data_IF_548892833372
#
_entry.id   IF_548892833372
#
_cell.length_a   1.000
_cell.length_b   1.000
_cell.length_c   1.000
_cell.angle_alpha   90.00
_cell.angle_beta   90.00
_cell.angle_gamma   90.00
#
_symmetry.space_group_name_H-M   'P 1'
#
loop_
_entity.id
_entity.type
_entity.pdbx_description
1 polymer ?
#
# COMPACT_ATOMS: atom_id res chain seq x y z
N UNK A 1 -0.75 18.56 -0.26
CA UNK A 1 0.30 18.14 -1.44
C UNK A 1 -0.82 17.86 -2.55
N UNK A 2 -1.48 17.54 -3.17
CA UNK A 2 -1.76 16.95 -4.64
C UNK A 2 -2.88 18.43 -4.84
N UNK A 3 -3.29 18.92 -3.78
CA UNK A 3 -3.89 20.04 -4.31
C UNK A 3 -2.91 21.16 -5.12
N UNK A 4 -1.66 21.76 -3.91
CA UNK A 4 -0.62 22.40 -4.31
C UNK A 4 0.23 22.15 -6.14
N UNK A 5 -0.37 20.75 -6.81
CA UNK A 5 0.49 20.38 -7.74
C UNK A 5 -0.97 20.13 -8.69
N UNK A 6 -2.01 20.58 -8.51
CA UNK A 6 -3.19 19.96 -9.45
C UNK A 6 -3.06 18.79 -10.02
N UNK A 7 -3.11 17.73 -8.75
CA UNK A 7 -2.82 16.38 -8.37
C UNK A 7 -4.34 15.84 -7.82
N UNK A 8 -5.13 16.26 -7.42
CA UNK A 8 -5.96 15.94 -6.82
C UNK A 8 -7.24 14.65 -7.04
N UNK A 9 -7.40 15.21 -8.54
CA UNK A 9 -7.75 13.76 -8.95
C UNK A 9 -7.47 12.39 -8.95
N UNK A 10 -5.82 12.49 -8.28
CA UNK A 10 -5.15 11.15 -7.98
C UNK A 10 -5.68 10.82 -6.32
N UNK A 11 -6.07 11.29 -5.79
CA UNK A 11 -6.53 11.26 -4.44
C UNK A 11 -8.03 10.18 -4.67
N UNK A 12 -8.49 10.31 -5.50
CA UNK A 12 -9.19 9.03 -5.49
C UNK A 12 -9.17 7.44 -5.74
N UNK A 13 -7.95 7.81 -6.69
CA UNK A 13 -7.18 6.33 -6.57
C UNK A 13 -6.88 5.82 -5.56
N UNK A 14 -6.43 6.91 -4.48
CA UNK A 14 -5.37 6.48 -3.40
C UNK A 14 -6.42 5.72 -1.87
N UNK A 15 -7.66 6.61 -2.58
CA UNK A 15 -8.76 6.21 -1.11
C UNK A 15 -9.18 4.54 -1.85
N UNK A 16 -9.54 4.55 -2.95
CA UNK A 16 -10.32 3.10 -3.55
C UNK A 16 -8.74 2.19 -3.03
N UNK A 17 -7.55 2.23 -3.11
CA UNK A 17 -6.29 1.33 -3.28
C UNK A 17 -6.03 0.76 -1.60
N UNK A 18 -6.24 2.12 -0.55
CA UNK A 18 -6.15 1.69 0.21
C UNK A 18 -7.53 0.94 1.22
N UNK A 19 -8.47 0.97 0.72
CA UNK A 19 -8.99 -0.01 0.89
C UNK A 19 -9.34 -1.47 0.51
N UNK A 20 -9.19 -1.47 -0.72
CA UNK A 20 -9.41 -2.84 -1.62
C UNK A 20 -7.77 -3.69 -1.64
N UNK A 21 -6.54 -2.81 -1.14
CA UNK A 21 -5.34 -3.77 -1.40
C UNK A 21 -5.32 -4.40 -0.27
N UNK A 22 -5.50 -3.85 0.97
CA UNK A 22 -5.83 -4.10 2.67
C UNK A 22 -6.99 -5.82 2.56
N UNK A 23 -8.20 -5.27 1.64
CA UNK A 23 -9.12 -6.51 1.59
C UNK A 23 -8.40 -7.99 0.91
N UNK A 24 -7.47 -7.47 -0.47
CA UNK A 24 -7.51 -8.94 -1.15
C UNK A 24 -6.27 -9.39 -0.29
N UNK A 25 -5.50 -8.95 1.14
CA UNK A 25 -4.57 -9.79 1.66
C UNK A 25 -5.36 -10.68 2.14
N UNK A 26 -6.12 -11.19 2.49
CA UNK A 26 -6.71 -12.20 3.62
C UNK A 26 -7.60 -13.27 2.21
N UNK A 27 -7.38 -12.83 0.54
CA UNK A 27 -8.03 -13.36 -0.49
C UNK A 27 -9.75 -12.91 -0.75
N UNK A 28 -9.97 -12.21 -0.29
CA UNK A 28 -11.16 -11.40 -0.92
C UNK A 28 -10.84 -10.68 -2.12
N UNK A 29 -12.28 -11.25 -2.91
CA UNK A 29 -12.42 -10.13 -4.23
C UNK A 29 -13.58 -8.91 -3.72
N UNK A 30 -13.03 -7.89 -4.28
CA UNK A 30 -13.79 -6.63 -4.30
C UNK A 30 -15.24 -6.64 -4.65
N UNK A 31 -16.40 -6.54 -4.04
CA UNK A 31 -17.32 -6.51 -4.83
C UNK A 31 -17.80 -5.15 -5.23
N UNK A 32 -18.00 -4.41 -4.12
CA UNK A 32 -18.59 -2.65 -4.31
C UNK A 32 -17.46 -2.07 -3.09
N UNK A 33 -17.74 -1.16 -3.70
CA UNK A 33 -17.45 0.33 -3.20
C UNK A 33 -18.13 1.57 -2.83
N UNK A 34 -18.18 2.19 -1.31
CA UNK A 34 -18.96 3.72 -1.38
C UNK A 34 -17.65 4.45 -0.83
N UNK A 35 -17.73 5.28 -1.43
CA UNK A 35 -17.32 6.65 -0.84
C UNK A 35 -18.22 7.77 -0.26
N UNK A 36 -17.39 8.30 0.88
CA UNK A 36 -17.60 9.42 1.62
C UNK A 36 -16.48 11.20 1.12
N UNK A 37 -17.51 11.79 0.33
CA UNK A 37 -16.74 12.98 0.35
C UNK A 37 -17.25 14.38 1.12
N UNK A 38 -16.00 15.42 2.17
CA UNK A 38 -16.99 16.04 2.93
C UNK A 38 -15.83 17.17 2.63
N UNK A 39 -16.01 18.74 2.61
CA UNK A 39 -15.54 19.74 2.06
C UNK A 39 -16.23 20.77 3.08
N UNK A 40 -15.42 21.99 3.48
CA UNK A 40 -15.87 23.42 3.41
C UNK A 40 -16.52 23.87 2.88
N UNK A 41 -16.51 23.55 1.04
CA UNK A 41 -17.11 24.26 0.47
C UNK A 41 -17.14 23.37 -1.03
N UNK A 42 -18.55 22.64 -1.38
CA UNK A 42 -18.35 22.17 -2.70
C UNK A 42 -17.80 22.54 -4.34
N UNK A 43 -16.67 22.51 -4.28
CA UNK A 43 -15.69 23.09 -5.98
C UNK A 43 -16.39 21.96 -6.93
N UNK A 44 -17.98 22.02 -7.92
CA UNK A 44 -18.36 20.99 -8.79
C UNK A 44 -17.19 20.50 -9.45
N UNK A 45 -16.38 21.17 -10.09
CA UNK A 45 -15.26 20.93 -11.04
C UNK A 45 -14.21 20.24 -10.36
N UNK A 46 -13.67 20.37 -9.32
CA UNK A 46 -12.48 19.38 -8.58
C UNK A 46 -13.00 18.28 -7.83
N UNK A 47 -14.47 18.03 -6.92
CA UNK A 47 -14.98 17.54 -6.89
C UNK A 47 -15.68 15.87 -7.73
N UNK A 48 -15.85 16.92 -8.74
CA UNK A 48 -16.16 15.74 -10.40
C UNK A 48 -14.77 14.93 -10.48
N UNK A 49 -13.78 15.65 -10.63
CA UNK A 49 -12.55 14.87 -11.04
C UNK A 49 -12.19 14.12 -9.83
N UNK A 50 -12.10 14.15 -8.64
CA UNK A 50 -12.01 13.35 -8.12
C UNK A 50 -12.83 11.85 -7.71
N UNK A 51 -14.12 11.83 -7.50
CA UNK A 51 -15.36 11.16 -8.04
C UNK A 51 -14.69 10.47 -9.21
N UNK A 52 -14.29 11.11 -10.58
CA UNK A 52 -14.01 10.26 -11.42
C UNK A 52 -13.10 9.31 -11.17
N UNK A 53 -11.88 9.49 -10.34
CA UNK A 53 -10.64 9.29 -9.84
C UNK A 53 -11.22 7.88 -9.55
N UNK A 54 -11.97 7.60 -8.45
CA UNK A 54 -11.99 6.93 -7.36
C UNK A 54 -13.39 5.34 -8.74
N UNK A 55 -14.38 6.54 -9.21
CA UNK A 55 -14.66 5.26 -10.13
C UNK A 55 -13.85 4.32 -11.30
N UNK A 56 -12.73 4.99 -11.87
CA UNK A 56 -11.91 4.45 -12.43
C UNK A 56 -10.91 3.41 -11.43
N UNK A 57 -10.41 3.60 -10.59
CA UNK A 57 -9.44 3.05 -9.54
C UNK A 57 -10.81 1.48 -9.61
N UNK A 58 -11.81 1.59 -8.57
CA UNK A 58 -13.26 1.03 -9.04
C UNK A 58 -12.86 -0.07 -10.06
N UNK A 59 -13.16 0.46 -11.04
CA UNK A 59 -13.62 -0.22 -12.46
C UNK A 59 -11.74 -1.40 -12.43
N UNK A 60 -10.88 -0.45 -12.37
CA UNK A 60 -9.39 -1.69 -12.37
C UNK A 60 -9.29 -2.07 -11.27
N UNK A 61 -9.91 -2.31 -10.16
CA UNK A 61 -10.10 -3.20 -8.98
C UNK A 61 -11.23 -3.87 -9.33
N UNK A 62 -12.29 -3.98 -10.64
CA UNK A 62 -13.28 -5.00 -10.17
C UNK A 62 -14.18 -4.61 -9.52
N UNK A 63 -14.42 -3.54 -8.64
CA UNK A 63 -15.06 -3.18 -8.05
C UNK A 63 -16.17 -1.82 -8.45
N UNK A 64 -17.78 -2.43 -7.93
CA UNK A 64 -18.72 -1.83 -8.62
C UNK A 64 -18.50 -0.35 -7.35
N UNK A 65 -18.48 0.89 -7.97
CA UNK A 65 -19.21 1.97 -7.18
C UNK A 65 -20.20 1.87 -7.30
N UNK A 66 -21.17 1.74 -5.99
CA UNK A 66 -21.93 1.59 -5.53
C UNK A 66 -22.79 3.53 -5.43
N UNK A 67 -21.96 3.88 -4.94
CA UNK A 67 -22.73 5.46 -4.32
C UNK A 67 -21.84 5.60 -3.26
N UNK A 68 -21.95 6.59 -2.34
CA UNK A 68 -21.84 7.53 -1.40
C UNK A 68 -22.56 8.63 -0.73
N UNK A 69 -21.68 9.18 -0.06
CA UNK A 69 -22.23 10.65 -0.07
C UNK A 69 -21.46 11.68 0.32
N UNK A 70 -21.93 13.14 0.05
CA UNK A 70 -21.10 14.03 -0.66
C UNK A 70 -21.54 14.85 0.66
N UNK A 71 -20.87 16.07 1.12
CA UNK A 71 -21.34 16.92 2.21
C UNK A 71 -20.85 18.09 2.11
N UNK A 72 -21.13 19.38 2.52
CA UNK A 72 -20.83 20.47 2.87
C UNK A 72 -21.12 20.87 3.75
N UNK A 73 -19.41 21.14 4.91
CA UNK A 73 -19.75 21.35 6.29
C UNK A 73 -18.42 22.50 6.19
N UNK A 74 -19.51 24.28 6.75
CA UNK A 74 -19.09 25.29 6.60
C UNK A 74 -18.09 25.35 8.08
N UNK A 75 -17.31 25.93 7.84
CA UNK A 75 -16.69 26.38 9.19
C UNK A 75 -15.85 24.52 9.43
N UNK A 76 -16.30 23.39 9.62
CA UNK A 76 -15.67 22.46 10.06
C UNK A 76 -14.53 22.16 9.37
N UNK A 77 -14.28 22.15 8.27
CA UNK A 77 -12.66 22.30 7.20
C UNK A 77 -11.91 23.65 7.10
N UNK A 78 -11.16 23.97 6.91
CA UNK A 78 -10.53 24.72 6.57
C UNK A 78 -10.55 25.24 5.44
N UNK A 79 -11.18 26.17 5.03
CA UNK A 79 -11.47 26.99 3.32
C UNK A 79 -10.44 25.96 1.98
N UNK A 80 -10.67 25.76 1.30
CA UNK A 80 -10.60 24.64 0.03
C UNK A 80 -10.19 23.04 0.51
N UNK A 81 -10.40 23.00 1.91
CA UNK A 81 -10.00 21.33 2.47
C UNK A 81 -11.07 20.83 2.48
N UNK A 82 -10.84 19.61 2.04
CA UNK A 82 -11.35 18.32 2.00
C UNK A 82 -11.11 17.20 2.67
N UNK A 83 -11.73 15.92 3.42
CA UNK A 83 -11.91 15.17 3.14
C UNK A 83 -12.49 13.63 2.32
N UNK A 84 -12.08 12.47 2.89
CA UNK A 84 -12.12 11.43 1.59
C UNK A 84 -12.24 10.20 2.85
N UNK A 85 -13.22 9.00 2.86
CA UNK A 85 -13.33 8.08 3.49
C UNK A 85 -13.98 6.80 2.42
N UNK A 86 -13.60 5.95 2.60
CA UNK A 86 -14.13 4.44 1.65
C UNK A 86 -14.45 3.66 2.31
N UNK A 87 -15.53 2.80 1.80
CA UNK A 87 -15.60 1.71 2.31
C UNK A 87 -15.90 0.33 1.38
N UNK A 88 -14.93 -0.31 1.59
CA UNK A 88 -15.27 -1.63 0.34
C UNK A 88 -15.82 -2.83 1.15
N UNK A 89 -16.42 -3.12 0.07
CA UNK A 89 -17.15 -5.29 0.80
C UNK A 89 -16.72 -5.95 -0.26
N UNK A 90 -16.56 -7.03 0.08
CA UNK A 90 -15.63 -8.22 -0.68
C UNK A 90 -16.06 -9.82 0.07
N UNK A 91 -15.80 -10.63 -0.71
CA UNK A 91 -16.19 -11.73 -0.69
C UNK A 91 -14.89 -12.64 -0.75
N UNK A 92 -14.83 -14.13 0.11
CA UNK A 92 -13.77 -15.15 0.34
C UNK A 92 -14.38 -16.15 1.00
N UNK A 93 -14.48 -17.33 0.24
CA UNK A 93 -15.07 -18.81 0.49
C UNK A 93 -14.12 -19.04 1.98
N UNK A 94 -14.48 -19.45 3.02
CA UNK A 94 -14.75 -19.94 4.37
C UNK A 94 -13.05 -20.62 4.74
N UNK A 95 -12.45 -21.72 3.66
CA UNK A 95 -11.85 -22.39 3.32
C UNK A 95 -10.61 -21.77 2.76
N UNK A 96 -10.90 -20.40 1.83
CA UNK A 96 -9.78 -20.06 1.19
C UNK A 96 -9.25 -18.55 1.56
N UNK A 97 -9.92 -18.42 2.90
CA UNK A 97 -9.31 -17.35 3.72
C UNK A 97 -7.38 -17.41 3.73
N UNK A 98 -6.92 -16.05 3.35
CA UNK A 98 -5.98 -16.26 3.60
C UNK A 98 -5.26 -15.20 5.34
N UNK A 99 -4.66 -16.16 6.75
CA UNK A 99 -4.89 -15.53 7.49
C UNK A 99 -3.50 -16.02 8.35
N UNK A 100 -2.34 -16.17 7.53
CA UNK A 100 -1.41 -16.31 8.07
C UNK A 100 -0.95 -17.56 8.47
N UNK A 101 -1.88 -18.81 8.72
CA UNK A 101 -2.06 -19.62 9.93
C UNK A 101 -0.72 -21.14 8.89
N UNK A 102 -1.13 -20.84 7.84
CA UNK A 102 -0.02 -21.82 6.84
C UNK A 102 1.31 -21.43 6.94
N UNK A 103 1.63 -19.86 7.86
CA UNK A 103 3.39 -19.95 7.83
C UNK A 103 3.74 -20.57 8.27
N UNK A 104 5.34 -21.23 7.56
CA UNK A 104 6.08 -21.95 8.53
C UNK A 104 7.27 -21.51 8.04
N UNK A 105 8.41 -22.03 8.63
CA UNK A 105 9.79 -21.42 8.61
C UNK A 105 10.18 -22.34 6.89
N UNK A 106 11.12 -21.22 6.45
CA UNK A 106 11.96 -21.77 4.97
C UNK A 106 10.77 -21.13 4.22
N UNK A 107 9.41 -20.39 4.15
CA UNK A 107 8.70 -19.56 3.59
C UNK A 107 9.60 -18.23 3.31
N UNK A 108 9.62 -17.99 1.36
CA UNK A 108 9.84 -16.67 1.42
C UNK A 108 8.97 -15.64 1.54
N UNK A 109 9.72 -14.27 1.83
CA UNK A 109 9.33 -13.30 1.94
C UNK A 109 9.20 -12.50 0.50
N UNK A 110 8.27 -12.71 -0.42
CA UNK A 110 8.49 -12.12 -1.72
C UNK A 110 7.76 -10.48 -1.55
N UNK A 111 8.30 -9.63 -2.05
CA UNK A 111 8.39 -8.33 -1.76
C UNK A 111 7.15 -7.70 -3.39
N UNK A 112 6.64 -6.68 -3.10
CA UNK A 112 6.49 -6.40 -4.40
C UNK A 112 6.34 -4.52 -4.13
N UNK A 113 7.02 -4.17 -5.54
CA UNK A 113 7.20 -2.76 -5.81
C UNK A 113 6.26 -2.11 -5.42
N UNK A 114 6.05 -0.73 -4.74
CA UNK A 114 5.62 0.49 -4.26
C UNK A 114 5.47 1.40 -5.61
N UNK A 115 4.77 2.39 -6.26
CA UNK A 115 4.78 3.11 -7.07
C UNK A 115 5.35 4.79 -6.29
N UNK A 116 5.39 4.70 -5.19
CA UNK A 116 5.47 5.94 -3.91
C UNK A 116 5.39 5.38 -2.76
N UNK A 117 5.39 6.67 -1.81
CA UNK A 117 4.89 6.80 -0.49
C UNK A 117 3.54 5.82 -0.02
N UNK A 118 2.65 5.81 -1.28
CA UNK A 118 1.50 4.99 -0.53
C UNK A 118 0.34 5.38 0.21
N UNK A 119 -0.38 6.71 0.22
CA UNK A 119 -0.65 7.83 1.42
C UNK A 119 -0.07 7.59 2.98
N UNK A 120 1.00 7.33 2.72
CA UNK A 120 1.40 6.85 4.13
C UNK A 120 2.80 7.79 4.77
N UNK A 121 3.41 8.42 5.27
CA UNK A 121 4.25 9.69 5.67
C UNK A 121 3.96 10.93 5.44
N UNK A 122 3.14 11.11 4.98
CA UNK A 122 3.03 12.59 4.37
C UNK A 122 3.23 13.37 5.33
N UNK A 123 2.97 14.00 6.70
CA UNK A 123 3.25 14.72 7.44
C UNK A 123 4.54 14.77 7.55
N UNK A 124 5.82 13.73 7.83
CA UNK A 124 7.15 13.94 7.99
C UNK A 124 7.63 14.66 6.22
N UNK A 125 7.06 14.27 5.06
CA UNK A 125 7.20 14.44 3.72
C UNK A 125 6.94 16.00 3.86
N UNK A 126 5.88 16.56 4.30
CA UNK A 126 5.38 17.79 4.38
C UNK A 126 6.43 18.69 5.27
N UNK A 127 6.88 18.76 6.06
CA UNK A 127 7.58 18.63 7.12
C UNK A 127 9.07 19.06 6.53
N UNK A 128 9.72 18.12 6.00
CA UNK A 128 11.28 17.82 4.98
C UNK A 128 11.08 19.14 3.79
N UNK A 129 9.68 19.04 2.79
CA UNK A 129 9.51 19.93 2.03
C UNK A 129 9.45 21.07 1.74
N UNK A 130 9.12 21.40 3.63
CA UNK A 130 9.34 22.95 4.07
C UNK A 130 10.58 23.67 4.24
N UNK A 131 10.98 22.53 4.51
CA UNK A 131 12.75 23.28 4.69
C UNK A 131 13.55 22.56 3.75
N UNK A 132 13.33 21.83 2.61
CA UNK A 132 13.91 21.47 1.56
C UNK A 132 13.28 21.65 0.14
N UNK A 133 13.78 21.93 -1.10
CA UNK A 133 13.10 21.93 -2.38
C UNK A 133 13.46 20.72 -2.61
N UNK A 134 12.52 19.89 -3.12
CA UNK A 134 12.61 18.51 -4.07
C UNK A 134 12.82 19.08 -5.63
N UNK A 135 13.35 18.01 -6.07
CA UNK A 135 13.94 18.02 -7.66
C UNK A 135 12.49 17.51 -8.23
N UNK A 136 12.22 18.12 -9.39
CA UNK A 136 11.19 17.57 -10.18
C UNK A 136 10.99 16.14 -10.11
N UNK A 137 11.62 15.31 -10.40
CA UNK A 137 11.77 14.10 -10.12
C UNK A 137 11.28 13.16 -9.14
N UNK A 138 11.65 13.79 -8.09
CA UNK A 138 11.30 13.44 -6.49
C UNK A 138 10.02 13.34 -6.18
N UNK A 139 9.68 14.89 -6.69
CA UNK A 139 8.55 15.38 -6.69
C UNK A 139 7.29 14.50 -7.17
N UNK A 140 7.29 14.41 -8.47
CA UNK A 140 6.75 13.04 -9.16
C UNK A 140 6.62 11.59 -8.66
N UNK A 141 7.73 11.08 -7.86
CA UNK A 141 7.80 9.75 -7.09
C UNK A 141 6.66 9.88 -5.92
N UNK A 142 6.69 11.19 -5.04
CA UNK A 142 5.72 11.31 -3.58
C UNK A 142 4.34 11.83 -4.43
N UNK A 143 4.25 12.47 -5.51
CA UNK A 143 2.42 12.35 -6.12
C UNK A 143 2.03 11.42 -6.91
N UNK A 144 2.54 10.23 -6.45
CA UNK A 144 2.15 9.02 -7.55
C UNK A 144 1.08 8.47 -6.84
N UNK A 145 -0.17 7.66 -7.32
CA UNK A 145 -1.32 7.33 -6.71
C UNK A 145 -0.42 6.04 -6.41
N UNK A 146 -1.20 5.73 -4.84
CA UNK A 146 -0.84 4.52 -4.78
C UNK A 146 -1.48 2.98 -5.68
N UNK A 147 -0.58 1.99 -6.32
CA UNK A 147 -0.98 1.01 -6.88
C UNK A 147 -1.68 0.03 -6.00
N UNK A 148 -2.87 0.25 -7.60
CA UNK A 148 -3.95 -1.31 -7.15
C UNK A 148 -3.31 -2.31 -7.10
N UNK A 149 -3.18 -3.24 -6.23
CA UNK A 149 -2.95 -4.72 -6.09
C UNK A 149 -3.92 -5.76 -6.36
N UNK A 150 -5.19 -5.51 -6.71
CA UNK A 150 -6.35 -6.55 -6.44
C UNK A 150 -6.18 -7.25 -8.05
N UNK A 151 -6.32 -7.09 -8.80
CA UNK A 151 -5.98 -7.98 -10.07
C UNK A 151 -4.66 -8.88 -10.06
N UNK A 152 -3.27 -8.53 -9.71
CA UNK A 152 -2.57 -9.09 -9.59
C UNK A 152 -2.35 -9.83 -8.49
N UNK A 153 -3.16 -9.45 -7.45
CA UNK A 153 -2.61 -10.66 -6.14
C UNK A 153 -3.73 -11.63 -6.73
N UNK A 154 -4.82 -11.25 -6.70
CA UNK A 154 -6.36 -12.71 -6.84
C UNK A 154 -5.63 -13.54 -7.90
N UNK A 155 -4.68 -13.07 -9.15
CA UNK A 155 -4.79 -13.74 -10.68
C UNK A 155 -3.33 -14.36 -9.42
N UNK A 156 -1.98 -14.13 -8.71
CA UNK A 156 -1.56 -14.67 -7.70
C UNK A 156 -2.07 -15.59 -7.02
N UNK A 157 -2.92 -15.72 -6.12
CA UNK A 157 -3.80 -16.41 -4.94
C UNK A 157 -4.30 -17.85 -6.13
N UNK A 158 -4.68 -17.55 -7.21
CA UNK A 158 -5.35 -18.47 -8.26
C UNK A 158 -4.41 -19.40 -8.58
N UNK A 159 -3.26 -19.07 -8.69
CA UNK A 159 -1.92 -19.68 -9.74
C UNK A 159 -1.07 -20.36 -8.48
N UNK A 160 -1.31 -20.06 -7.51
CA UNK A 160 0.01 -20.05 -6.61
C UNK A 160 -0.49 -20.50 -4.86
N UNK A 161 0.25 -21.18 -4.26
CA UNK A 161 -0.35 -21.25 -2.82
C UNK A 161 0.32 -20.53 -2.18
N UNK A 162 -0.28 -19.17 -2.15
CA UNK A 162 -0.05 -17.54 -0.91
C UNK A 162 -0.22 -18.36 0.21
N UNK A 163 0.59 -18.01 1.15
CA UNK A 163 0.66 -18.37 2.82
C UNK A 163 0.02 -17.55 3.75
N UNK A 164 0.33 -16.07 3.52
CA UNK A 164 -0.13 -14.80 3.93
C UNK A 164 0.31 -13.94 2.95
N UNK A 165 -0.15 -12.53 3.48
CA UNK A 165 0.41 -11.03 2.99
C UNK A 165 0.35 -9.96 3.71
N UNK A 166 1.01 -8.99 3.27
CA UNK A 166 1.02 -7.86 4.17
C UNK A 166 0.80 -6.54 2.95
N UNK A 167 0.18 -5.72 3.31
CA UNK A 167 0.12 -4.35 2.20
C UNK A 167 0.68 -3.74 3.49
N UNK A 168 1.58 -3.25 2.50
CA UNK A 168 2.90 -2.06 3.75
C UNK A 168 2.08 -0.99 3.33
N UNK A 169 1.78 -0.34 4.73
CA UNK A 169 0.74 0.99 5.31
C UNK A 169 1.79 1.38 5.97
N UNK A 170 0.94 2.53 7.09
CA UNK A 170 1.74 2.88 8.36
C UNK A 170 1.88 1.93 9.09
N UNK A 171 3.29 2.39 9.84
CA UNK A 171 4.04 1.13 10.60
C UNK A 171 4.96 0.65 9.49
N UNK A 172 5.22 0.76 7.98
CA UNK A 172 6.16 0.13 7.13
C UNK A 172 6.22 -1.29 7.43
N UNK A 173 7.47 -1.87 6.70
CA UNK A 173 7.56 -3.02 6.75
C UNK A 173 7.86 -3.52 8.13
N UNK A 174 8.31 -2.44 9.23
CA UNK A 174 8.73 -3.00 10.79
C UNK A 174 6.96 -3.85 11.03
N UNK A 175 6.11 -3.15 11.40
CA UNK A 175 4.94 -3.46 12.08
C UNK A 175 3.86 -3.78 11.27
N UNK A 176 3.95 -4.05 9.85
CA UNK A 176 2.72 -5.49 8.71
C UNK A 176 3.20 -5.99 8.67
N UNK A 177 4.18 -6.44 8.58
CA UNK A 177 5.22 -7.76 8.24
C UNK A 177 4.41 -8.35 9.68
N UNK A 178 4.72 -8.56 10.56
CA UNK A 178 4.23 -9.15 12.19
C UNK A 178 2.86 -9.45 12.19
N UNK A 179 2.33 -8.51 11.49
CA UNK A 179 0.87 -9.13 12.38
C UNK A 179 -0.22 -10.74 11.16
N UNK A 180 0.99 -10.72 10.52
CA UNK A 180 0.59 -11.89 9.65
C UNK A 180 1.06 -12.94 10.47
N UNK A 181 2.07 -13.00 11.24
CA UNK A 181 3.10 -13.88 12.12
C UNK A 181 2.46 -14.48 13.32
N UNK A 182 2.72 -15.87 13.36
CA UNK A 182 2.15 -16.63 14.24
C UNK A 182 3.62 -16.42 15.52
N UNK A 183 3.87 -16.30 17.11
CA UNK A 183 3.93 -16.97 17.63
C UNK A 183 5.03 -17.24 17.33
N UNK A 184 6.97 -17.38 17.55
CA UNK A 184 7.35 -18.25 17.39
C UNK A 184 8.00 -18.19 16.02
N UNK A 185 7.59 -17.10 15.25
CA UNK A 185 7.95 -16.91 13.78
C UNK A 185 8.76 -15.71 13.65
N UNK A 186 9.99 -15.80 12.70
CA UNK A 186 10.36 -14.31 13.04
C UNK A 186 10.54 -14.10 11.17
N UNK A 187 10.15 -13.09 10.41
CA UNK A 187 10.57 -12.21 9.76
C UNK A 187 11.85 -12.12 9.45
N UNK A 188 13.28 -12.78 8.19
CA UNK A 188 14.35 -12.22 8.48
C UNK A 188 14.34 -11.60 6.82
N UNK A 189 14.52 -10.25 7.01
CA UNK A 189 14.59 -9.18 6.10
C UNK A 189 15.74 -9.06 5.61
N UNK A 190 16.50 -9.24 4.09
CA UNK A 190 17.53 -8.47 3.57
C UNK A 190 17.30 -7.47 2.95
N UNK A 191 18.11 -6.00 3.69
CA UNK A 191 17.71 -5.12 2.68
C UNK A 191 18.57 -4.75 1.58
N UNK A 192 19.74 -5.55 1.32
CA UNK A 192 20.14 -6.16 -0.04
C UNK A 192 19.49 -6.22 -1.17
N UNK A 193 18.67 -7.17 -0.68
CA UNK A 193 17.65 -7.66 -1.33
C UNK A 193 16.99 -6.37 -2.97
N UNK A 194 16.65 -4.97 -2.43
CA UNK A 194 15.81 -4.21 -3.38
C UNK A 194 16.91 -2.92 -3.00
N UNK A 195 17.03 -1.96 -3.92
CA UNK A 195 17.37 -0.56 -3.94
C UNK A 195 15.59 0.16 -3.44
N UNK A 196 16.40 1.14 -2.35
CA UNK A 196 15.47 1.83 -2.21
C UNK A 196 14.93 3.27 -3.18
N UNK A 197 13.98 3.26 -3.92
CA UNK A 197 14.11 4.70 -4.28
C UNK A 197 14.04 5.67 -4.38
N UNK A 198 14.88 6.52 -5.06
CA UNK A 198 15.76 7.62 -5.25
C UNK A 198 15.03 8.81 -4.37
N UNK A 199 13.24 8.76 -4.53
CA UNK A 199 12.45 9.47 -3.86
C UNK A 199 12.67 9.20 -2.14
N UNK A 200 12.96 8.30 -1.52
CA UNK A 200 13.00 7.81 -0.27
C UNK A 200 14.60 7.97 0.62
N UNK A 201 15.28 7.84 -0.53
CA UNK A 201 17.07 7.66 -0.23
C UNK A 201 16.79 9.67 -0.04
N UNK A 202 16.16 10.53 -0.85
CA UNK A 202 16.14 11.75 -0.74
C UNK A 202 15.24 12.14 0.33
N UNK A 203 14.10 11.57 1.18
CA UNK A 203 13.79 11.38 2.19
C UNK A 203 14.48 11.59 3.43
N UNK A 204 15.15 10.43 3.52
CA UNK A 204 16.10 9.88 4.40
C UNK A 204 17.48 11.17 4.69
N UNK A 205 17.91 11.44 3.65
CA UNK A 205 18.92 12.36 3.80
C UNK A 205 18.36 13.45 3.97
N UNK A 206 17.81 14.41 3.75
CA UNK A 206 17.14 15.86 4.04
C UNK A 206 16.35 15.97 5.13
N UNK A 207 15.45 14.80 5.76
CA UNK A 207 15.11 14.38 6.74
C UNK A 207 16.18 14.10 7.97
N UNK A 208 17.36 13.65 7.57
CA UNK A 208 18.07 12.89 8.96
C UNK A 208 17.97 11.53 9.34
N UNK A 209 17.01 10.93 8.43
CA UNK A 209 16.06 9.88 9.43
C UNK A 209 17.01 8.69 9.38
N UNK A 210 16.76 7.99 10.30
CA UNK A 210 17.79 6.70 10.82
C UNK A 210 16.98 5.70 9.75
N UNK A 211 17.72 4.13 9.52
CA UNK A 211 16.93 3.47 8.37
C UNK A 211 16.27 2.29 9.15
N UNK A 212 15.95 2.67 10.53
CA UNK A 212 15.48 1.51 11.41
C UNK A 212 13.90 2.74 11.56
N UNK A 213 13.89 4.16 11.28
CA UNK A 213 12.64 4.77 11.31
C UNK A 213 11.80 4.94 9.75
N UNK A 214 13.12 4.68 8.82
CA UNK A 214 12.22 4.92 7.44
C UNK A 214 11.65 3.52 7.40
N UNK A 215 12.05 2.42 7.68
CA UNK A 215 11.69 0.67 7.34
C UNK A 215 10.60 0.93 8.56
N UNK A 216 10.25 2.09 9.76
CA UNK A 216 9.25 1.37 10.21
C UNK A 216 7.66 2.99 9.58
N UNK A 217 8.15 4.16 9.14
CA UNK A 217 7.56 5.42 8.90
C UNK A 217 7.12 4.90 7.08
N UNK A 218 7.65 4.09 6.22
CA UNK A 218 7.24 4.51 4.74
C UNK A 218 7.68 2.64 4.50
N UNK A 219 7.29 2.58 3.58
CA UNK A 219 7.11 1.36 2.92
C UNK A 219 8.34 0.74 1.84
N UNK A 220 9.74 1.65 2.03
CA UNK A 220 10.71 1.86 1.16
C UNK A 220 10.81 1.64 -0.32
N UNK A 221 9.79 1.45 -1.14
CA UNK A 221 9.78 1.35 -2.21
C UNK A 221 8.77 -0.20 -2.11
N UNK A 222 8.39 -1.27 -1.18
CA UNK A 222 7.77 -2.38 -1.39
C UNK A 222 6.63 -2.42 -0.58
N UNK A 223 5.36 -2.45 -1.64
CA UNK A 223 3.91 -1.65 -0.93
C UNK A 223 3.39 -3.15 -1.24
N UNK A 224 4.14 -4.13 -0.66
CA UNK A 224 2.90 -5.49 -0.71
C UNK A 224 3.69 -6.61 -0.15
N UNK A 225 4.01 -7.23 0.70
CA UNK A 225 4.24 -8.53 0.76
C UNK A 225 3.76 -9.71 0.70
N UNK A 226 4.28 -10.83 -0.24
CA UNK A 226 3.56 -12.12 -0.45
C UNK A 226 4.25 -13.14 0.21
N UNK A 227 4.09 -14.24 1.29
CA UNK A 227 4.77 -14.93 1.49
C UNK A 227 4.31 -16.68 0.91
N UNK A 228 5.29 -17.26 0.46
CA UNK A 228 5.11 -18.31 -0.48
C UNK A 228 6.03 -19.65 -0.04
N UNK A 229 5.46 -21.07 -0.74
CA UNK A 229 6.96 -21.56 -1.01
C UNK A 229 8.04 -21.43 -2.03
N UNK A 230 9.44 -22.01 -1.10
CA UNK A 230 10.37 -21.70 -2.33
C UNK A 230 10.13 -21.89 -3.86
N UNK A 231 9.36 -22.84 -3.34
CA UNK A 231 9.10 -23.59 -5.37
C UNK A 231 8.56 -22.53 -6.02
N UNK A 232 7.81 -21.59 -5.48
CA UNK A 232 6.23 -20.47 -6.09
C UNK A 232 6.86 -19.43 -6.83
N UNK A 233 7.87 -19.23 -5.93
CA UNK A 233 8.91 -17.75 -6.42
C UNK A 233 8.56 -17.12 -7.78
N UNK A 234 8.95 -18.52 -8.67
CA UNK A 234 9.32 -17.84 -9.95
C UNK A 234 8.12 -17.79 -10.71
N UNK A 235 7.24 -18.62 -10.41
CA UNK A 235 6.00 -18.63 -10.56
C UNK A 235 5.34 -17.56 -10.48
N UNK A 236 5.30 -16.81 -9.13
CA UNK A 236 4.83 -15.77 -8.68
C UNK A 236 5.72 -14.10 -9.46
N UNK A 237 6.17 -14.21 -9.41
CA UNK A 237 7.29 -13.31 -9.85
C UNK A 237 7.19 -13.06 -11.69
N UNK A 238 6.62 -14.17 -12.34
CA UNK A 238 5.93 -14.16 -14.06
C UNK A 238 4.68 -13.43 -13.86
N UNK A 239 4.19 -13.82 -12.91
CA UNK A 239 2.04 -13.13 -12.66
C UNK A 239 2.74 -11.68 -12.89
N UNK A 240 3.43 -11.67 -11.44
CA UNK A 240 3.62 -9.71 -11.29
C UNK A 240 4.03 -9.13 -12.13
N UNK A 241 5.22 -9.75 -12.79
CA UNK A 241 5.95 -9.43 -14.08
C UNK A 241 4.52 -9.04 -15.16
N UNK A 242 3.86 -9.98 -15.13
CA UNK A 242 2.82 -9.80 -16.45
C UNK A 242 2.06 -8.50 -16.06
N UNK A 243 1.62 -8.14 -14.98
CA UNK A 243 1.16 -7.04 -14.47
C UNK A 243 2.02 -5.98 -14.60
N UNK A 244 3.33 -5.82 -15.08
CA UNK A 244 4.04 -4.86 -15.08
C UNK A 244 4.84 -4.08 -13.59
N UNK A 245 4.44 -5.59 -12.34
CA UNK A 245 5.31 -5.46 -10.86
C UNK A 245 6.20 -5.97 -11.04
N UNK A 246 7.24 -5.04 -10.36
CA UNK A 246 8.27 -5.99 -9.79
C UNK A 246 8.80 -6.52 -8.89
N UNK A 247 9.17 -7.47 -8.17
CA UNK A 247 9.12 -8.34 -7.42
C UNK A 247 10.08 -8.50 -6.81
N UNK A 248 11.00 -8.60 -5.74
CA UNK A 248 11.78 -9.05 -5.06
C UNK A 248 12.15 -10.23 -3.75
N UNK A 249 12.88 -11.41 -3.60
CA UNK A 249 12.73 -12.38 -2.52
C UNK A 249 13.52 -11.26 -1.37
N UNK A 250 13.21 -10.84 -0.87
CA UNK A 250 13.34 -9.64 0.21
C UNK A 250 13.95 -10.47 1.72
N UNK A 251 13.44 -11.90 2.14
CA UNK A 251 13.75 -12.37 2.93
C UNK A 251 12.92 -13.74 3.33
N UNK A 252 13.40 -14.31 4.42
CA UNK A 252 12.62 -15.48 4.71
C UNK A 252 12.08 -15.26 6.33
N UNK A 253 10.76 -16.26 6.18
CA UNK A 253 10.67 -16.68 7.20
C UNK A 253 11.29 -18.03 8.52
N UNK A 254 11.67 -17.63 9.81
CA UNK A 254 12.67 -18.59 10.62
C UNK A 254 11.79 -19.06 11.64
N UNK A 255 12.28 -19.98 12.52
CA UNK A 255 11.78 -19.89 14.15
C UNK A 255 12.76 -19.27 14.65
N UNK A 256 11.82 -18.29 15.74
CA UNK A 256 12.34 -17.80 16.52
C UNK A 256 11.81 -17.41 17.87
N UNK A 257 12.23 -16.52 19.08
CA UNK A 257 12.01 -16.40 20.78
C UNK A 257 11.70 -15.19 20.38
N UNK A 258 12.05 -14.15 19.63
CA UNK A 258 12.24 -12.82 19.24
C UNK A 258 10.45 -12.07 19.95
N UNK A 259 10.91 -11.09 21.05
CA UNK A 259 9.69 -10.20 21.25
C UNK A 259 9.68 -9.37 19.97
N UNK A 260 10.09 -9.31 19.24
CA UNK A 260 10.14 -8.42 17.86
C UNK A 260 10.10 -9.83 16.71
N UNK A 261 8.97 -10.01 15.67
CA UNK A 261 8.91 -11.19 14.68
C UNK A 261 9.41 -10.38 13.50
N UNK A 262 9.97 -9.37 13.24
CA UNK A 262 11.18 -9.00 12.20
C UNK A 262 12.49 -8.34 12.83
N UNK A 263 13.84 -8.77 11.90
CA UNK A 263 14.75 -8.53 11.99
C UNK A 263 15.73 -8.21 10.65
N UNK A 264 16.14 -7.37 10.60
CA UNK A 264 16.80 -6.90 9.30
C UNK A 264 18.35 -7.18 9.44
N UNK A 265 18.73 -7.25 8.10
CA UNK A 265 20.12 -8.16 7.52
C UNK A 265 20.43 -7.08 6.92
#
# INVERSE_FOLDING_TARGET
>A
MSQAHDKTHLTGQDLVAMCVNDMVTCGAEPLFFLDYFAASKLEPKSTAKIVKGIANACKKSNCALLGGETAEMPGHYAKNNFDLAGFSVGVVEKENVIDGKKIKPGHILLGVESSGPHSNGYSLIRSILKKHKAPKAIMQVLLKPTHLYPAPVLELIKKTNVKGMAHITGGGLTENIPRILKKGLVANVDLSAWKFPKAFLWLQEKGNISTSDMLRIFNCGIGMVCILDKKEISKAQKILSAHKLRSFEIGTITKGRLQEQIQYN
#
